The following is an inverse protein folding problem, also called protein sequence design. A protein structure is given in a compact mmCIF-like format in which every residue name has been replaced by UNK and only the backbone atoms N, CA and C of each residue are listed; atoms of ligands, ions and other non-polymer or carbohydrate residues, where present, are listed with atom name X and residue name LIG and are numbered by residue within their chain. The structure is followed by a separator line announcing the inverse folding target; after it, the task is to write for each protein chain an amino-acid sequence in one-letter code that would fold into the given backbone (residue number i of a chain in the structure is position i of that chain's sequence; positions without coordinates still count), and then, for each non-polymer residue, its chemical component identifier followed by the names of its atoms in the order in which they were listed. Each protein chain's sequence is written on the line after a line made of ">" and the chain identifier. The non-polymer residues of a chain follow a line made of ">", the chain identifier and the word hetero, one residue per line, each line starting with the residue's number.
data_IF_109561563406
#
_entry.id   IF_109561563406
#
_cell.length_a   1.000
_cell.length_b   1.000
_cell.length_c   1.000
_cell.angle_alpha   90.00
_cell.angle_beta   90.00
_cell.angle_gamma   90.00
#
_symmetry.space_group_name_H-M   'P 1'
#
loop_
_entity.id
_entity.type
_entity.pdbx_description
1 polymer ?
#
# COMPACT_ATOMS: atom_id res chain seq x y z
N UNK A 1 4.22 -7.73 26.16
CA UNK A 1 3.03 -6.73 25.20
C UNK A 1 3.94 -6.21 24.11
N UNK A 2 4.39 -6.53 23.32
CA UNK A 2 5.31 -5.46 22.37
C UNK A 2 4.43 -5.24 21.04
N UNK A 3 3.89 -4.23 20.83
CA UNK A 3 2.85 -3.73 19.33
C UNK A 3 4.26 -3.87 18.62
N UNK A 4 3.99 -4.64 17.60
CA UNK A 4 5.32 -4.91 16.28
C UNK A 4 4.73 -3.19 15.86
N UNK A 5 5.81 -2.22 15.90
CA UNK A 5 5.81 -1.02 15.40
C UNK A 5 6.54 -1.81 14.13
N UNK A 6 5.32 -1.94 13.02
CA UNK A 6 5.91 -2.04 11.36
C UNK A 6 6.95 -0.91 11.42
N UNK A 7 8.38 -0.67 11.13
CA UNK A 7 9.23 -0.16 11.41
C UNK A 7 8.74 0.73 9.60
N UNK A 8 8.71 1.80 9.77
CA UNK A 8 8.39 2.63 8.38
C UNK A 8 8.58 2.03 7.51
N UNK A 9 7.89 1.49 6.57
CA UNK A 9 8.47 0.79 5.21
C UNK A 9 9.78 2.20 4.34
N UNK A 10 10.88 1.83 4.06
CA UNK A 10 11.73 2.66 3.48
C UNK A 10 10.84 3.38 2.27
N UNK A 11 10.03 3.95 2.30
CA UNK A 11 9.22 5.37 1.77
C UNK A 11 10.73 6.00 1.39
N UNK A 12 11.29 5.69 0.08
CA UNK A 12 12.56 6.82 -0.53
C UNK A 12 12.22 7.90 -0.11
N UNK A 13 12.24 8.49 0.64
CA UNK A 13 13.36 10.09 0.93
C UNK A 13 11.88 10.90 0.06
N UNK A 14 10.71 10.31 0.47
CA UNK A 14 9.52 11.28 0.18
C UNK A 14 9.34 12.37 1.08
N UNK A 15 9.90 13.40 1.24
CA UNK A 15 9.28 14.94 1.99
C UNK A 15 8.06 15.18 1.70
N UNK A 16 7.11 14.57 3.10
CA UNK A 16 5.35 14.42 3.02
C UNK A 16 5.18 15.74 2.97
N UNK A 17 5.85 16.75 3.72
CA UNK A 17 5.59 18.07 3.68
C UNK A 17 5.27 18.63 2.72
N UNK A 18 6.14 18.40 1.40
CA UNK A 18 6.24 18.85 0.06
C UNK A 18 5.09 18.04 -0.97
N UNK A 19 5.32 17.19 -0.65
CA UNK A 19 4.20 15.90 -1.13
C UNK A 19 3.26 15.62 -1.18
N UNK A 20 2.71 16.54 0.11
CA UNK A 20 1.05 16.12 0.61
C UNK A 20 0.02 16.16 -0.28
N UNK A 21 0.15 17.36 -1.28
CA UNK A 21 -0.75 17.04 -2.02
C UNK A 21 -1.23 16.16 -3.35
N UNK A 22 0.03 15.09 -3.31
CA UNK A 22 -0.38 14.16 -4.51
C UNK A 22 -0.33 13.19 -3.39
N UNK A 23 0.29 13.16 -1.76
CA UNK A 23 -0.10 11.86 -1.36
C UNK A 23 -1.02 11.63 -0.58
N UNK A 24 -1.80 12.97 -1.13
CA UNK A 24 -3.29 12.98 -0.51
C UNK A 24 -4.46 12.29 -1.28
N UNK A 25 -3.60 12.80 -2.92
CA UNK A 25 -4.98 12.27 -3.90
C UNK A 25 -5.12 10.90 -4.29
N UNK A 26 -3.45 10.15 -4.06
CA UNK A 26 -2.72 8.98 -4.28
C UNK A 26 -3.65 8.49 -3.02
N UNK A 27 -3.86 8.68 -2.09
CA UNK A 27 -4.65 8.01 -0.69
C UNK A 27 -6.22 7.82 -1.16
N UNK A 28 -6.56 9.03 -1.49
CA UNK A 28 -8.13 8.60 -1.79
C UNK A 28 -8.63 7.80 -2.94
N UNK A 29 -7.52 7.97 -3.92
CA UNK A 29 -7.89 7.03 -5.29
C UNK A 29 -7.67 5.13 -4.85
N UNK A 30 -6.44 5.30 -4.10
CA UNK A 30 -6.23 4.58 -3.73
C UNK A 30 -7.48 3.52 -2.51
N UNK A 31 -7.93 4.45 -2.12
CA UNK A 31 -9.45 4.35 -1.03
C UNK A 31 -10.41 3.25 -1.90
N UNK A 32 -10.63 4.68 -2.73
CA UNK A 32 -11.55 4.06 -3.95
C UNK A 32 -11.24 2.48 -4.33
N UNK A 33 -10.09 2.89 -5.40
CA UNK A 33 -9.99 0.94 -5.35
C UNK A 33 -9.79 0.15 -4.79
N UNK A 34 -9.46 0.19 -2.85
CA UNK A 34 -9.86 -1.01 -2.82
C UNK A 34 -11.51 -1.00 -2.25
N UNK A 35 -12.31 0.26 -1.76
CA UNK A 35 -13.59 -0.08 -1.63
C UNK A 35 -14.43 -0.62 -2.93
N UNK A 36 -14.30 -0.40 -4.47
CA UNK A 36 -14.80 -1.07 -5.39
C UNK A 36 -14.29 -2.74 -5.53
N UNK A 37 -12.74 -3.06 -4.81
CA UNK A 37 -12.53 -4.02 -5.52
C UNK A 37 -11.25 -4.46 -4.01
N UNK A 38 -11.84 -5.23 -2.65
CA UNK A 38 -10.85 -5.30 -1.68
C UNK A 38 -10.21 -6.14 -1.71
N UNK A 39 -10.30 -6.92 -2.67
CA UNK A 39 -9.40 -8.62 -3.20
C UNK A 39 -8.16 -8.13 -4.33
N UNK A 40 -8.66 -6.59 -5.20
CA UNK A 40 -8.03 -6.11 -6.04
C UNK A 40 -7.83 -7.44 -7.27
N UNK A 41 -8.73 -7.61 -7.13
CA UNK A 41 -9.24 -9.19 -8.09
C UNK A 41 -9.54 -8.51 -9.88
N UNK A 42 -9.93 -8.02 -10.14
CA UNK A 42 -9.42 -7.40 -11.57
C UNK A 42 -9.06 -7.24 -12.09
N UNK A 43 -8.24 -8.30 -13.51
CA UNK A 43 -6.98 -8.30 -14.28
C UNK A 43 -6.24 -7.45 -14.67
N UNK A 44 -7.11 -5.84 -14.88
CA UNK A 44 -6.39 -4.68 -15.15
C UNK A 44 -5.48 -4.27 -13.56
N UNK A 45 -5.54 -5.28 -12.63
CA UNK A 45 -4.90 -4.52 -10.92
C UNK A 45 -3.87 -5.94 -10.96
N UNK A 46 -3.89 -6.66 -11.70
CA UNK A 46 -2.99 -7.97 -11.07
C UNK A 46 -1.31 -7.22 -11.17
N UNK A 47 -1.35 -6.61 -12.09
CA UNK A 47 0.18 -5.88 -11.96
C UNK A 47 0.69 -4.90 -10.79
N UNK A 48 -0.23 -4.37 -10.44
CA UNK A 48 -0.17 -3.63 -9.60
C UNK A 48 -0.29 -4.46 -8.31
N UNK A 49 -1.14 -5.01 -8.01
CA UNK A 49 -1.08 -6.09 -6.78
C UNK A 49 0.02 -6.72 -5.96
N UNK A 50 0.78 -7.23 -7.38
CA UNK A 50 1.68 -7.72 -7.53
C UNK A 50 3.28 -6.91 -6.86
N UNK A 51 3.14 -5.90 -7.54
CA UNK A 51 4.08 -4.96 -7.08
C UNK A 51 4.06 -4.48 -5.66
N UNK A 52 2.92 -3.82 -5.37
CA UNK A 52 2.86 -4.21 -3.96
C UNK A 52 2.99 -4.70 -3.00
N UNK A 53 2.66 -6.28 -3.13
CA UNK A 53 3.41 -7.42 -2.34
C UNK A 53 4.63 -7.33 -2.00
N UNK A 54 5.07 -7.59 -3.62
CA UNK A 54 6.51 -7.71 -3.87
C UNK A 54 7.44 -6.61 -2.95
N UNK A 55 6.97 -5.12 -2.97
CA UNK A 55 7.83 -4.20 -1.88
C UNK A 55 6.97 -4.05 -0.58
N UNK A 56 6.14 -4.93 -0.16
CA UNK A 56 5.54 -4.03 1.11
C UNK A 56 5.18 -5.22 1.90
N UNK A 57 4.83 -6.62 1.11
CA UNK A 57 4.10 -8.23 1.70
C UNK A 57 4.86 -8.30 2.82
N UNK A 58 5.98 -8.50 3.24
CA UNK A 58 6.89 -8.87 3.77
C UNK A 58 6.65 -8.04 5.21
N UNK A 59 6.90 -6.57 4.74
CA UNK A 59 6.59 -5.15 5.88
C UNK A 59 5.42 -5.27 6.59
N UNK A 60 4.26 -5.18 6.07
CA UNK A 60 2.85 -5.31 6.53
C UNK A 60 2.89 -6.93 6.80
N UNK A 61 3.63 -7.81 6.63
CA UNK A 61 2.83 -9.44 7.12
C UNK A 61 1.89 -9.57 6.35
N UNK A 62 1.52 -8.95 4.75
CA UNK A 62 0.61 -9.84 3.99
C UNK A 62 0.72 -10.98 3.37
N UNK A 63 1.84 -12.00 4.05
CA UNK A 63 1.23 -13.64 3.94
C UNK A 63 0.87 -14.71 3.70
N UNK A 64 -0.34 -14.03 4.87
CA UNK A 64 -1.65 -15.13 5.09
C UNK A 64 -2.54 -14.91 4.81
N UNK A 65 -2.74 -14.22 3.19
CA UNK A 65 -4.06 -13.65 2.51
C UNK A 65 -3.57 -14.18 1.17
N UNK A 66 -3.72 -15.45 1.01
CA UNK A 66 -3.94 -16.35 -0.24
C UNK A 66 -5.06 -16.87 -0.28
#
# INVERSE_FOLDING_TARGET
>A
MGRRQSGMPPMMIADLTRDEAILTVARELAQEMIDADPDMSAPAMAKLKSQVIRRYGDVLSLGDVA
#
